data_IF_961267367936
#
_entry.id   IF_961267367936
#
_cell.length_a   1.000
_cell.length_b   1.000
_cell.length_c   1.000
_cell.angle_alpha   90.00
_cell.angle_beta   90.00
_cell.angle_gamma   90.00
#
_symmetry.space_group_name_H-M   'P 1'
#
loop_
_entity.id
_entity.type
_entity.pdbx_description
1 polymer ?
#
# COMPACT_ATOMS: atom_id res chain seq x y z
N UNK A 1 3.66 -26.40 1.84
CA UNK A 1 4.14 -26.06 2.92
C UNK A 1 4.45 -24.58 2.98
N UNK A 2 3.33 -23.83 3.59
CA UNK A 2 3.63 -22.10 3.99
C UNK A 2 4.85 -21.83 4.39
N UNK A 3 5.52 -20.80 4.08
CA UNK A 3 6.83 -20.58 4.53
C UNK A 3 7.07 -20.17 5.70
N UNK A 4 7.78 -19.68 6.60
CA UNK A 4 7.53 -18.61 7.89
C UNK A 4 7.23 -17.38 7.95
N UNK A 5 7.71 -16.94 6.46
CA UNK A 5 7.74 -15.71 6.36
C UNK A 5 6.17 -15.13 5.73
N UNK A 6 5.49 -16.39 5.10
CA UNK A 6 4.04 -16.17 4.60
C UNK A 6 3.32 -16.08 5.84
N UNK A 7 3.59 -17.04 7.24
CA UNK A 7 3.06 -16.96 8.36
C UNK A 7 2.78 -15.66 9.09
N UNK A 8 3.81 -15.43 9.20
CA UNK A 8 4.26 -14.12 9.77
C UNK A 8 3.74 -12.94 8.72
N UNK A 9 3.50 -12.61 7.40
CA UNK A 9 2.77 -11.95 6.75
C UNK A 9 1.43 -12.06 7.05
N UNK A 10 1.09 -12.74 7.06
CA UNK A 10 -0.94 -12.89 7.44
C UNK A 10 -1.32 -12.88 8.96
N UNK A 11 -0.49 -12.87 9.34
CA UNK A 11 -0.38 -12.87 11.18
C UNK A 11 -0.43 -11.23 11.43
N UNK A 12 0.52 -10.05 10.76
CA UNK A 12 0.58 -8.86 11.01
C UNK A 12 -0.17 -8.52 10.56
N UNK A 13 -0.92 -8.95 9.08
CA UNK A 13 -2.02 -8.16 8.19
C UNK A 13 -3.20 -8.54 8.89
N UNK A 14 -3.47 -9.42 9.37
CA UNK A 14 -4.83 -9.95 10.45
C UNK A 14 -4.63 -8.39 11.56
N UNK A 15 -3.38 -8.30 12.44
CA UNK A 15 -3.09 -7.51 13.55
C UNK A 15 -3.92 -5.96 13.41
N UNK A 16 -3.08 -5.62 11.95
CA UNK A 16 -3.24 -3.80 11.66
C UNK A 16 -4.84 -3.84 10.77
N UNK A 17 -5.68 -4.89 10.63
CA UNK A 17 -6.74 -4.94 10.28
C UNK A 17 -7.69 -4.83 11.63
N UNK A 18 -7.38 -6.02 12.24
CA UNK A 18 -8.12 -5.49 13.26
C UNK A 18 -7.99 -4.66 14.69
N UNK A 19 -6.18 -4.06 14.42
CA UNK A 19 -6.22 -2.78 15.47
C UNK A 19 -6.18 -2.05 15.38
N UNK A 20 -6.43 -1.36 13.75
CA UNK A 20 -5.99 0.07 13.34
C UNK A 20 -6.65 -0.18 11.57
N UNK A 21 -8.05 -0.29 11.50
CA UNK A 21 -8.87 -0.37 10.32
C UNK A 21 -9.58 1.15 9.84
N UNK A 22 -9.64 1.64 11.21
CA UNK A 22 -10.04 2.91 11.26
C UNK A 22 -9.18 4.38 11.69
N UNK A 23 -7.98 4.04 11.67
CA UNK A 23 -6.66 4.84 11.33
C UNK A 23 -5.62 5.30 10.49
N UNK A 24 -5.79 4.52 9.40
CA UNK A 24 -4.73 3.91 8.59
C UNK A 24 -4.95 5.32 7.46
N UNK A 25 -4.43 5.99 7.60
CA UNK A 25 -4.21 7.33 6.24
C UNK A 25 -3.73 6.30 5.07
N UNK A 26 -4.56 5.67 4.01
CA UNK A 26 -3.82 5.07 3.34
C UNK A 26 -3.17 6.59 2.14
N UNK A 27 -2.92 7.74 2.39
CA UNK A 27 -1.96 8.29 1.85
C UNK A 27 -1.36 9.08 2.36
N UNK A 28 -0.81 9.00 3.48
CA UNK A 28 0.30 8.81 3.92
C UNK A 28 0.78 7.06 4.20
N UNK A 29 1.88 7.19 3.03
CA UNK A 29 2.76 6.27 2.86
C UNK A 29 3.83 6.12 4.13
N UNK A 30 4.24 6.94 4.34
CA UNK A 30 5.15 6.74 5.11
C UNK A 30 4.90 6.79 6.91
N UNK A 31 3.49 6.98 7.34
CA UNK A 31 2.49 7.29 8.37
C UNK A 31 2.52 5.33 8.79
N UNK A 32 1.87 4.85 7.75
CA UNK A 32 1.47 3.58 7.49
C UNK A 32 2.90 2.23 7.69
N UNK A 33 3.49 2.99 6.69
CA UNK A 33 5.24 1.85 6.76
C UNK A 33 5.79 2.17 8.34
N UNK A 34 5.46 3.21 9.20
CA UNK A 34 6.25 3.09 10.52
C UNK A 34 5.11 2.61 11.33
N UNK A 35 4.02 1.97 11.24
CA UNK A 35 3.54 1.46 11.93
C UNK A 35 2.93 -0.45 11.25
N UNK A 36 3.65 -0.59 10.09
CA UNK A 36 3.46 -2.05 9.78
C UNK A 36 4.58 -2.15 10.58
N UNK A 37 6.23 -1.32 10.75
CA UNK A 37 7.37 -1.85 11.07
C UNK A 37 7.26 -2.06 12.25
N UNK A 38 6.82 -1.35 13.29
CA UNK A 38 6.44 -1.27 15.13
C UNK A 38 5.43 -2.38 15.11
N UNK A 39 4.10 -3.17 14.09
CA UNK A 39 3.42 -4.12 14.84
C UNK A 39 4.63 -5.27 14.23
N UNK A 40 5.35 -5.24 13.18
CA UNK A 40 5.73 -6.31 12.56
C UNK A 40 6.99 -6.64 13.23
N UNK A 41 7.88 -5.82 14.54
CA UNK A 41 9.02 -5.96 15.16
C UNK A 41 8.40 -6.61 16.54
N UNK A 42 6.77 -6.35 16.83
CA UNK A 42 6.14 -7.02 18.20
C UNK A 42 6.10 -8.23 17.75
N UNK A 43 5.34 -8.47 16.76
CA UNK A 43 5.29 -9.98 16.14
C UNK A 43 6.20 -11.10 16.11
N UNK A 44 7.33 -10.81 15.35
CA UNK A 44 8.33 -11.50 15.02
C UNK A 44 9.16 -11.65 16.71
N UNK A 45 9.33 -10.72 17.52
CA UNK A 45 10.11 -10.79 18.90
C UNK A 45 8.93 -11.62 20.01
N UNK A 46 7.67 -11.34 19.53
CA UNK A 46 6.62 -12.42 20.56
C UNK A 46 6.77 -14.11 20.05
N UNK A 47 6.80 -13.93 18.68
CA UNK A 47 6.92 -15.49 18.03
C UNK A 47 8.26 -16.16 18.03
N UNK A 48 9.08 -15.44 18.69
CA UNK A 48 10.64 -15.78 18.22
C UNK A 48 11.08 -16.22 17.15
N UNK A 49 10.67 -15.47 15.60
CA UNK A 49 11.06 -15.60 14.73
C UNK A 49 12.34 -14.75 14.65
N UNK A 50 13.37 -15.48 14.23
CA UNK A 50 14.66 -14.85 13.13
C UNK A 50 14.20 -14.59 11.70
N UNK A 51 14.46 -13.36 11.50
CA UNK A 51 14.19 -12.96 9.87
C UNK A 51 15.80 -12.27 9.79
N UNK A 52 16.58 -12.38 8.40
CA UNK A 52 17.66 -11.32 8.26
C UNK A 52 17.25 -10.26 7.58
N UNK A 53 18.01 -9.43 7.66
CA UNK A 53 17.46 -7.91 7.06
C UNK A 53 17.21 -7.63 5.81
N UNK A 54 17.46 -8.56 4.84
CA UNK A 54 16.55 -8.68 3.35
C UNK A 54 15.37 -9.29 3.74
N UNK A 55 14.83 -10.15 4.17
CA UNK A 55 13.37 -10.78 4.49
C UNK A 55 12.68 -9.87 4.93
N UNK A 56 13.34 -9.37 6.31
CA UNK A 56 12.41 -8.49 6.89
C UNK A 56 12.35 -6.84 6.41
N UNK A 57 12.98 -6.90 5.59
CA UNK A 57 12.47 -5.24 4.11
C UNK A 57 11.26 -6.02 3.18
N UNK A 58 11.69 -6.72 2.77
CA UNK A 58 11.11 -7.92 1.90
C UNK A 58 9.26 -8.58 2.27
N UNK A 59 9.49 -8.70 3.85
CA UNK A 59 8.20 -8.56 4.60
C UNK A 59 7.03 -7.19 4.92
N UNK A 60 7.73 -6.07 5.42
CA UNK A 60 7.69 -4.60 5.32
C UNK A 60 6.83 -4.03 4.14
N UNK A 61 7.34 -4.62 2.84
CA UNK A 61 7.63 -3.92 1.79
C UNK A 61 5.63 -4.83 1.11
N UNK A 62 5.89 -6.13 1.34
CA UNK A 62 4.70 -7.03 1.02
C UNK A 62 3.64 -5.82 1.65
N UNK A 63 3.74 -6.29 3.05
CA UNK A 63 2.70 -5.60 3.84
C UNK A 63 2.26 -4.30 4.08
N UNK A 64 3.14 -3.31 3.01
CA UNK A 64 3.00 -2.00 2.70
C UNK A 64 1.64 -2.19 1.61
N UNK A 65 2.68 -2.69 0.40
CA UNK A 65 1.64 -2.57 -0.99
C UNK A 65 0.59 -3.63 -0.64
N UNK A 66 0.18 -4.72 0.47
CA UNK A 66 -1.19 -5.57 0.34
C UNK A 66 -2.24 -4.47 1.30
N UNK A 67 -1.34 -3.37 2.42
CA UNK A 67 -2.06 -2.56 3.19
C UNK A 67 -2.81 -1.16 1.97
N UNK A 68 -2.02 -0.74 1.44
CA UNK A 68 -1.72 0.44 0.78
C UNK A 68 -2.52 -0.34 -0.89
N UNK A 69 -2.25 -0.89 -1.39
CA UNK A 69 -2.76 -1.68 -2.26
C UNK A 69 -3.59 -0.90 -3.22
N UNK A 70 -2.86 -0.04 -3.79
CA UNK A 70 -2.87 1.09 -4.43
C UNK A 70 -2.60 0.97 -6.13
N UNK A 71 -1.97 -0.49 -6.35
CA UNK A 71 -1.44 -0.99 -7.29
C UNK A 71 -0.48 -0.21 -8.09
N UNK A 72 -0.84 -0.21 -9.55
CA UNK A 72 0.14 0.82 -10.74
C UNK A 72 0.26 1.96 -10.15
N UNK A 73 -1.29 2.90 -9.70
CA UNK A 73 -0.52 4.33 -8.61
C UNK A 73 0.31 4.37 -8.26
N UNK A 74 0.94 3.32 -7.42
CA UNK A 74 1.73 3.94 -6.37
C UNK A 74 3.14 4.22 -6.69
N UNK A 75 3.50 4.07 -8.14
CA UNK A 75 4.81 4.71 -8.11
C UNK A 75 4.40 6.09 -8.65
N UNK A 76 2.87 6.52 -9.17
CA UNK A 76 2.84 7.67 -9.27
C UNK A 76 3.06 8.99 -8.14
N UNK A 77 1.89 8.11 -7.17
CA UNK A 77 1.91 8.91 -5.65
C UNK A 77 3.34 8.97 -5.23
N UNK A 78 4.67 7.71 -5.23
CA UNK A 78 5.42 8.23 -4.64
C UNK A 78 6.80 9.17 -5.33
N UNK A 79 6.01 9.47 -6.52
CA UNK A 79 7.04 11.00 -7.39
C UNK A 79 6.45 11.67 -6.80
N UNK A 80 7.27 12.53 -6.43
CA UNK A 80 7.27 14.10 -6.02
C UNK A 80 7.25 15.11 -6.79
N UNK A 81 7.06 14.72 -8.13
CA UNK A 81 6.84 15.51 -8.98
C UNK A 81 5.09 16.05 -9.26
N UNK A 82 4.38 14.80 -9.23
CA UNK A 82 3.37 14.63 -9.33
C UNK A 82 2.60 15.54 -8.25
N UNK A 83 1.57 16.35 -9.42
CA UNK A 83 1.32 17.01 -8.25
C UNK A 83 -0.60 16.63 -8.31
N UNK A 84 -1.60 16.25 -9.57
CA UNK A 84 -2.18 15.42 -9.90
C UNK A 84 -2.48 14.25 -10.87
N UNK A 85 -2.63 13.39 -10.18
CA UNK A 85 -3.01 12.34 -10.92
C UNK A 85 -5.32 11.98 -11.62
N UNK A 86 -5.02 12.03 -12.89
CA UNK A 86 -5.97 12.32 -13.29
C UNK A 86 -6.61 10.94 -14.03
N UNK A 87 -7.77 9.89 -13.78
CA UNK A 87 -7.86 8.63 -13.91
C UNK A 87 -9.56 8.45 -15.01
N UNK A 88 -8.93 8.54 -16.27
CA UNK A 88 -10.11 8.65 -17.13
C UNK A 88 -10.82 7.12 -17.89
N UNK A 89 -9.53 5.92 -17.50
CA UNK A 89 -10.22 4.94 -17.74
C UNK A 89 -8.67 4.20 -17.21
N UNK A 90 -9.32 2.58 -16.89
CA UNK A 90 -7.95 1.70 -16.44
C UNK A 90 -6.59 2.11 -17.34
N UNK A 91 -6.69 2.22 -18.53
CA UNK A 91 -5.67 2.15 -19.86
C UNK A 91 -5.50 3.65 -20.06
N UNK A 92 -6.10 4.63 -19.43
CA UNK A 92 -5.93 5.91 -19.65
C UNK A 92 -5.57 7.27 -18.66
N UNK A 93 -4.35 6.74 -17.70
CA UNK A 93 -4.41 7.62 -16.84
C UNK A 93 -3.67 9.27 -17.30
N UNK A 94 -3.58 10.38 -16.66
CA UNK A 94 -2.71 11.27 -16.66
C UNK A 94 -1.96 11.50 -15.52
N UNK A 95 -1.01 12.30 -15.73
CA UNK A 95 -0.30 13.24 -14.51
C UNK A 95 -0.14 14.57 -14.88
N UNK A 96 -0.11 15.33 -13.65
CA UNK A 96 0.54 16.67 -13.86
C UNK A 96 1.95 16.70 -13.24
N UNK A 97 2.68 16.98 -13.77
CA UNK A 97 3.68 17.76 -13.41
C UNK A 97 4.84 19.18 -13.51
N UNK A 98 4.22 20.06 -12.45
CA UNK A 98 4.62 21.37 -12.56
C UNK A 98 3.61 22.37 -13.45
N UNK A 99 2.27 22.10 -13.77
CA UNK A 99 2.05 22.27 -14.22
C UNK A 99 1.43 22.28 -15.50
N UNK A 100 2.04 20.77 -16.01
CA UNK A 100 1.99 20.27 -17.24
C UNK A 100 1.57 18.46 -17.35
N UNK A 101 0.23 18.70 -18.08
CA UNK A 101 -0.67 17.10 -17.83
C UNK A 101 0.24 16.51 -18.83
N UNK A 102 0.38 15.51 -18.72
CA UNK A 102 1.02 13.90 -19.41
C UNK A 102 0.27 13.05 -19.31
N UNK A 103 0.14 11.80 -20.36
CA UNK A 103 -0.04 10.63 -20.39
C UNK A 103 0.54 9.90 -19.43
N UNK A 104 0.35 8.85 -18.28
CA UNK A 104 1.41 8.16 -17.63
C UNK A 104 1.16 6.50 -18.37
N UNK A 105 2.53 5.99 -18.52
CA UNK A 105 2.83 5.03 -19.00
C UNK A 105 2.03 3.53 -17.82
N UNK A 106 1.52 4.37 -16.66
CA UNK A 106 0.71 3.68 -15.56
C UNK A 106 -0.47 3.33 -15.93
N UNK A 107 -0.45 1.81 -16.39
CA UNK A 107 -1.99 1.42 -16.51
C UNK A 107 -2.53 0.06 -15.50
N UNK A 108 -4.17 0.32 -15.17
CA UNK A 108 -4.56 -1.23 -14.55
C UNK A 108 -4.81 -1.87 -15.38
N UNK A 109 -4.87 -3.34 -14.88
CA UNK A 109 -5.18 -4.32 -15.58
C UNK A 109 -6.13 -4.40 -16.18
N UNK A 110 -7.16 -4.15 -15.47
CA UNK A 110 -8.70 -4.37 -15.75
C UNK A 110 -9.51 -3.07 -15.21
N UNK A 111 -10.64 -2.75 -15.63
CA UNK A 111 -12.06 -1.94 -14.87
C UNK A 111 -11.92 -1.96 -13.15
N UNK A 112 -12.12 -3.72 -13.02
CA UNK A 112 -12.12 -4.22 -11.74
C UNK A 112 -11.65 -3.65 -10.90
N UNK A 113 -9.82 -3.94 -11.27
CA UNK A 113 -8.82 -3.21 -10.46
C UNK A 113 -8.70 -2.27 -10.17
N UNK A 114 -9.19 -1.15 -11.15
CA UNK A 114 -9.58 0.16 -10.84
C UNK A 114 -10.36 0.86 -9.88
N UNK A 115 -11.79 -0.05 -9.82
CA UNK A 115 -12.16 -0.23 -8.80
C UNK A 115 -12.40 -0.51 -7.31
N UNK A 116 -11.75 -1.27 -7.19
CA UNK A 116 -11.06 -1.76 -5.98
C UNK A 116 -10.36 -0.57 -5.41
N UNK A 117 -9.19 -0.21 -6.23
CA UNK A 117 -8.73 1.23 -5.58
C UNK A 117 -9.34 1.88 -5.29
N UNK A 118 -10.36 2.87 -6.14
CA UNK A 118 -11.25 3.77 -5.89
C UNK A 118 -11.95 3.95 -4.12
N UNK A 119 -12.58 2.36 -4.73
CA UNK A 119 -13.41 2.32 -3.10
C UNK A 119 -12.57 2.02 -2.46
N UNK A 120 -11.22 1.66 -2.13
CA UNK A 120 -10.36 2.01 -0.98
C UNK A 120 -10.01 2.90 -0.14
N UNK A 121 -9.77 4.24 -1.91
CA UNK A 121 -9.26 5.29 -1.57
C UNK A 121 -10.54 6.12 -0.76
N UNK A 122 -11.82 6.07 -1.56
CA UNK A 122 -12.99 6.66 -1.10
C UNK A 122 -13.13 5.76 0.56
N UNK A 123 -13.06 5.21 1.11
CA UNK A 123 -13.33 4.26 2.49
C UNK A 123 -12.72 4.88 3.36
N UNK A 124 -11.28 5.64 3.19
CA UNK A 124 -10.55 6.07 3.71
C UNK A 124 -11.23 7.93 3.89
N UNK A 125 -11.17 8.53 2.94
CA UNK A 125 -11.99 10.03 2.66
C UNK A 125 -13.03 9.91 3.33
N UNK A 126 -14.21 9.19 3.32
CA UNK A 126 -15.31 9.24 3.68
C UNK A 126 -15.55 9.02 5.29
N UNK A 127 -14.66 8.94 5.54
CA UNK A 127 -14.35 8.85 7.52
C UNK A 127 -14.15 9.56 8.39
N UNK A 128 -13.99 10.95 7.43
CA UNK A 128 -13.92 11.92 7.93
C UNK A 128 -15.33 12.88 8.00
#
# INVERSE_FOLDING_TARGET
MTTPLATAKAAIHTLLVERHADEIDITDREGVRSRITSLAEEYVKNAGIALNRLDYGHLIEALLDEVLGLGPLQALLEDPATTEIMINHPHQIYVERSGRVSLSPVVFESAAQLRQVIDRIVSTVGRR
#
